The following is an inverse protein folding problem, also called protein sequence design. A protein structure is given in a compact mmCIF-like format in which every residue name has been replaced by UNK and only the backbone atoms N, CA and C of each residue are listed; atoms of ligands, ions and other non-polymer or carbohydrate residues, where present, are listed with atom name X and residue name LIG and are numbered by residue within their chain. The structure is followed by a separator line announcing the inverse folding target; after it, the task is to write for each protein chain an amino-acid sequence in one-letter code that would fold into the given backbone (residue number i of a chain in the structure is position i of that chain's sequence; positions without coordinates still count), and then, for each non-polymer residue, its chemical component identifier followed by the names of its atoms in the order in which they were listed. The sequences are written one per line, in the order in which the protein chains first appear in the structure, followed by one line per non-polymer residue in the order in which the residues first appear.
data_IF_184107661131
#
_entry.id   IF_184107661131
#
_cell.length_a   1.000
_cell.length_b   1.000
_cell.length_c   1.000
_cell.angle_alpha   90.00
_cell.angle_beta   90.00
_cell.angle_gamma   90.00
#
_symmetry.space_group_name_H-M   'P 1'
#
loop_
_entity.id
_entity.type
_entity.pdbx_description
1 polymer ?
#
# COMPACT_ATOMS: atom_id res chain seq x y z
N UNK A 1 25.05 -6.43 26.85
CA UNK A 1 24.06 -5.29 26.87
C UNK A 1 22.87 -5.94 25.51
N UNK A 2 21.76 -6.40 26.56
CA UNK A 2 20.64 -6.43 25.72
C UNK A 2 20.66 -5.49 24.52
N UNK A 3 20.18 -6.04 23.02
CA UNK A 3 19.97 -5.10 22.19
C UNK A 3 18.16 -5.24 22.04
N UNK A 4 17.28 -3.97 21.83
CA UNK A 4 16.50 -4.38 21.37
C UNK A 4 15.84 -3.28 20.06
N UNK A 5 14.69 -3.88 19.87
CA UNK A 5 14.22 -3.05 18.95
C UNK A 5 12.92 -1.92 20.04
N UNK A 6 12.54 -0.66 19.64
CA UNK A 6 11.91 -0.16 19.89
C UNK A 6 10.24 -0.32 20.37
N UNK A 7 9.96 -1.02 19.68
CA UNK A 7 8.42 -1.89 19.61
C UNK A 7 8.37 -2.97 20.50
N UNK A 8 9.83 -3.39 21.24
CA UNK A 8 9.97 -4.43 22.12
C UNK A 8 9.76 -4.12 23.40
N UNK A 9 10.17 -2.72 23.74
CA UNK A 9 10.64 -2.06 24.63
C UNK A 9 9.82 -2.31 25.97
N UNK A 10 8.61 -2.39 25.54
CA UNK A 10 7.45 -2.79 27.01
C UNK A 10 8.00 -4.24 27.89
N UNK A 11 8.76 -5.28 26.75
CA UNK A 11 9.00 -6.32 28.01
C UNK A 11 10.35 -6.00 28.49
N UNK A 12 11.05 -4.74 28.80
CA UNK A 12 12.06 -4.52 29.54
C UNK A 12 12.04 -3.18 30.61
N UNK A 13 10.59 -3.49 31.26
CA UNK A 13 10.51 -1.72 31.81
C UNK A 13 11.20 -1.78 33.00
N UNK A 14 12.77 -1.15 33.35
CA UNK A 14 13.22 -0.74 34.55
C UNK A 14 14.50 -2.27 34.30
N UNK A 15 14.79 -1.93 33.18
CA UNK A 15 16.10 -2.50 32.30
C UNK A 15 16.77 -1.93 31.60
N UNK A 16 18.49 -1.94 32.00
CA UNK A 16 19.09 -1.51 30.88
C UNK A 16 18.84 -2.26 29.64
N UNK A 17 18.92 -1.23 28.50
CA UNK A 17 18.89 -1.81 27.23
C UNK A 17 19.39 -1.02 26.10
N UNK A 18 20.09 -1.35 25.12
CA UNK A 18 20.62 -1.02 23.60
C UNK A 18 19.64 -0.83 22.55
N UNK A 19 19.60 1.01 22.23
CA UNK A 19 18.99 0.88 20.81
C UNK A 19 20.02 1.56 19.72
N UNK A 20 19.42 0.92 18.40
CA UNK A 20 20.44 1.41 17.39
C UNK A 20 19.21 2.15 16.44
N UNK A 21 19.77 3.61 16.05
CA UNK A 21 19.17 4.13 14.87
C UNK A 21 19.13 4.96 14.68
N UNK A 22 18.24 6.10 14.16
CA UNK A 22 18.66 7.73 13.79
C UNK A 22 17.45 8.51 14.48
N UNK A 23 18.44 9.56 14.53
CA UNK A 23 17.80 10.73 15.57
C UNK A 23 16.70 11.22 14.58
N UNK A 24 15.41 11.33 15.25
CA UNK A 24 13.93 11.89 14.52
C UNK A 24 14.23 13.33 14.52
N UNK A 25 14.62 13.58 15.86
CA UNK A 25 14.70 15.36 16.05
C UNK A 25 14.96 15.15 17.28
N UNK A 26 15.64 16.38 17.67
CA UNK A 26 16.22 16.71 19.30
C UNK A 26 15.10 18.07 19.60
N UNK A 27 15.34 18.44 21.04
CA UNK A 27 14.92 19.23 21.42
C UNK A 27 15.48 19.63 23.20
N UNK A 28 15.28 20.80 23.61
CA UNK A 28 15.72 21.55 24.93
C UNK A 28 15.42 21.76 25.94
N UNK A 29 14.92 21.77 26.87
CA UNK A 29 13.99 22.54 28.24
C UNK A 29 14.88 22.60 29.51
N UNK A 30 15.98 23.73 29.66
CA UNK A 30 17.12 24.16 30.97
C UNK A 30 17.90 22.73 30.65
N UNK A 31 18.45 22.11 31.87
CA UNK A 31 19.25 20.91 31.93
C UNK A 31 18.91 19.57 31.15
N UNK A 32 17.88 19.75 31.09
CA UNK A 32 17.65 18.19 30.35
C UNK A 32 17.29 18.51 28.21
N UNK A 33 18.07 17.45 27.84
CA UNK A 33 17.28 17.54 26.09
C UNK A 33 16.67 15.87 25.82
N UNK A 34 16.51 16.03 24.98
CA UNK A 34 15.26 14.89 24.51
C UNK A 34 16.20 14.34 22.69
N UNK A 35 16.18 13.16 22.50
CA UNK A 35 15.94 12.58 21.47
C UNK A 35 14.78 11.58 21.26
N UNK A 36 14.39 12.39 20.31
CA UNK A 36 13.54 11.34 19.38
C UNK A 36 14.50 10.18 18.19
N UNK A 37 14.44 9.17 18.76
CA UNK A 37 14.84 7.79 18.10
C UNK A 37 14.19 7.23 17.45
N UNK A 38 14.51 7.04 16.15
CA UNK A 38 13.56 5.76 15.12
C UNK A 38 14.50 4.68 14.98
N UNK A 39 14.17 3.78 14.74
CA UNK A 39 14.62 2.35 14.70
C UNK A 39 14.01 1.24 13.10
N UNK A 40 13.13 2.24 12.66
CA UNK A 40 12.52 1.51 11.59
C UNK A 40 10.66 0.88 12.34
N UNK A 41 11.20 -0.03 13.44
CA UNK A 41 9.65 -0.76 14.33
C UNK A 41 9.11 0.91 15.29
N UNK A 42 9.44 1.51 15.66
CA UNK A 42 8.72 2.40 16.25
C UNK A 42 9.75 3.87 16.66
N UNK A 43 9.15 5.02 17.12
CA UNK A 43 9.77 5.99 17.45
C UNK A 43 9.86 5.99 19.56
N UNK A 44 11.01 6.27 20.09
CA UNK A 44 11.16 6.48 21.28
C UNK A 44 12.13 7.72 21.25
N UNK A 45 11.33 8.38 22.86
CA UNK A 45 11.57 9.46 23.33
C UNK A 45 12.93 8.81 24.45
N UNK A 46 14.17 9.73 24.16
CA UNK A 46 15.43 9.40 25.40
C UNK A 46 15.50 10.47 25.61
N UNK A 47 15.49 10.44 26.64
CA UNK A 47 15.73 11.53 27.69
C UNK A 47 16.95 11.68 28.33
N UNK A 48 18.00 12.96 27.99
CA UNK A 48 19.67 13.04 28.36
C UNK A 48 19.28 13.79 29.70
N UNK A 49 19.95 13.64 30.50
CA UNK A 49 20.20 14.64 32.45
C UNK A 49 21.25 14.35 32.64
N UNK A 50 21.96 15.53 32.66
CA UNK A 50 23.38 15.94 32.58
C UNK A 50 23.64 14.94 33.97
N UNK A 51 22.64 14.70 35.52
CA UNK A 51 23.31 14.43 36.40
C UNK A 51 23.32 12.63 36.42
N UNK A 52 22.71 12.76 35.29
CA UNK A 52 22.86 11.17 35.27
C UNK A 52 23.59 10.59 33.58
N UNK A 53 24.29 11.50 32.71
CA UNK A 53 25.03 11.04 32.23
C UNK A 53 26.54 11.79 32.26
N UNK A 54 27.72 11.48 31.31
CA UNK A 54 29.14 11.90 31.40
C UNK A 54 28.98 13.43 30.34
N UNK A 55 29.70 14.37 30.74
CA UNK A 55 29.68 15.55 29.92
C UNK A 55 29.67 15.77 28.28
N UNK A 56 30.37 14.21 27.93
CA UNK A 56 30.62 13.76 26.67
C UNK A 56 29.26 13.68 25.80
N UNK A 57 29.01 12.32 26.66
CA UNK A 57 27.38 12.31 26.30
C UNK A 57 26.19 13.88 26.56
N UNK A 58 26.15 14.45 27.51
CA UNK A 58 25.64 15.68 27.50
C UNK A 58 25.80 16.75 26.56
N UNK A 59 27.07 17.05 25.85
CA UNK A 59 27.43 17.95 25.32
C UNK A 59 27.00 17.74 23.37
N UNK A 60 26.32 16.44 23.39
CA UNK A 60 26.08 15.90 21.99
C UNK A 60 25.01 16.75 21.65
N UNK A 61 24.26 16.86 22.14
CA UNK A 61 22.76 18.37 22.02
C UNK A 61 23.20 18.96 20.85
N UNK A 62 24.55 19.10 20.91
CA UNK A 62 24.73 20.27 19.70
C UNK A 62 25.31 19.88 18.71
N UNK A 63 25.50 18.66 18.22
CA UNK A 63 26.10 17.96 17.31
C UNK A 63 25.20 17.03 17.06
N UNK A 64 24.24 16.32 17.46
CA UNK A 64 23.40 15.41 16.66
C UNK A 64 22.43 15.87 15.75
N UNK A 65 22.42 16.05 14.45
CA UNK A 65 21.21 16.73 13.64
C UNK A 65 20.71 15.18 13.38
N UNK A 66 19.25 15.80 12.95
CA UNK A 66 18.10 14.94 12.36
C UNK A 66 19.46 13.80 11.05
N UNK A 67 18.35 12.72 11.15
CA UNK A 67 19.28 10.99 10.41
C UNK A 67 20.50 10.72 10.82
N UNK A 68 21.19 11.52 11.99
CA UNK A 68 22.78 11.15 12.46
C UNK A 68 22.17 9.31 12.99
N UNK A 69 23.23 8.70 12.92
CA UNK A 69 23.06 7.28 13.45
C UNK A 69 23.92 6.91 14.83
N UNK A 70 23.05 6.46 15.36
CA UNK A 70 23.40 6.59 16.92
C UNK A 70 23.59 4.93 17.88
N UNK A 71 24.01 4.68 18.37
CA UNK A 71 23.57 3.90 19.72
C UNK A 71 23.47 4.08 20.86
N UNK A 72 22.23 4.18 21.39
CA UNK A 72 21.53 4.90 22.83
C UNK A 72 21.80 3.12 24.02
N UNK A 73 22.64 3.86 24.84
CA UNK A 73 22.39 2.87 26.41
C UNK A 73 21.80 3.83 26.74
N UNK A 74 20.54 3.10 27.94
CA UNK A 74 19.80 3.69 29.00
C UNK A 74 19.14 2.61 29.10
N UNK A 75 18.12 3.24 30.76
CA UNK A 75 17.04 2.63 31.52
C UNK A 75 15.47 2.64 30.63
N UNK A 76 14.54 1.64 30.91
CA UNK A 76 13.57 1.77 30.13
C UNK A 76 12.78 2.39 31.47
N UNK A 77 11.76 3.73 31.20
CA UNK A 77 10.83 4.05 31.91
C UNK A 77 9.75 4.08 31.14
N UNK A 78 8.89 3.86 32.32
CA UNK A 78 6.91 4.12 31.93
C UNK A 78 6.43 5.19 31.63
N UNK A 79 6.28 6.11 30.98
CA UNK A 79 6.00 7.46 30.64
C UNK A 79 4.70 6.68 29.55
N UNK A 80 3.76 7.59 30.41
CA UNK A 80 2.09 7.35 29.47
C UNK A 80 2.05 8.05 28.71
N UNK A 81 2.81 9.39 28.73
CA UNK A 81 2.44 10.51 27.74
C UNK A 81 3.65 10.46 26.28
N UNK A 82 4.09 9.45 26.40
CA UNK A 82 5.56 9.18 25.73
C UNK A 82 4.71 8.59 24.79
N UNK A 83 5.33 8.09 23.24
CA UNK A 83 5.04 7.28 22.50
C UNK A 83 5.32 6.20 22.54
N UNK A 84 4.03 5.07 22.43
CA UNK A 84 4.45 3.23 22.73
C UNK A 84 4.28 3.45 24.30
N UNK A 85 4.07 4.67 25.23
CA UNK A 85 4.17 4.36 26.60
C UNK A 85 5.45 4.40 27.37
N UNK A 86 6.20 4.63 26.69
CA UNK A 86 7.65 4.25 27.04
C UNK A 86 9.06 5.30 26.87
N UNK A 87 9.89 5.79 28.09
CA UNK A 87 10.98 6.47 27.64
C UNK A 87 12.14 5.79 27.32
N UNK A 88 13.38 6.30 27.09
CA UNK A 88 14.60 6.04 27.28
C UNK A 88 15.43 6.67 28.27
N UNK A 89 15.83 6.35 29.37
CA UNK A 89 17.06 7.57 30.15
C UNK A 89 17.97 6.99 29.99
N UNK A 90 18.31 8.02 29.48
CA UNK A 90 19.87 7.68 28.52
C UNK A 90 21.07 7.98 29.43
N UNK A 91 22.23 6.86 29.38
CA UNK A 91 23.25 6.24 29.93
C UNK A 91 24.52 6.78 29.42
N UNK A 92 24.42 6.27 27.96
CA UNK A 92 25.58 6.95 26.94
C UNK A 92 25.02 7.00 25.41
N UNK A 93 25.30 7.49 24.73
CA UNK A 93 25.35 7.98 23.25
C UNK A 93 26.54 7.70 22.36
N UNK A 94 26.37 6.46 21.61
CA UNK A 94 27.18 6.73 20.52
C UNK A 94 27.44 6.90 19.55
N UNK A 95 28.16 7.63 18.83
CA UNK A 95 27.86 8.47 17.37
C UNK A 95 28.32 7.03 16.11
N UNK A 96 27.55 7.16 15.33
CA UNK A 96 28.03 5.97 14.67
C UNK A 96 28.25 6.88 12.90
N UNK A 97 27.32 7.94 12.98
CA UNK A 97 27.53 8.97 11.52
C UNK A 97 26.59 10.37 12.14
N UNK A 98 27.73 11.28 12.11
CA UNK A 98 26.56 12.68 12.00
C UNK A 98 26.03 12.87 10.53
N UNK A 99 24.68 13.33 10.40
CA UNK A 99 24.24 13.48 8.97
C UNK A 99 24.42 15.01 8.71
N UNK A 100 24.94 15.57 7.59
CA UNK A 100 25.18 16.40 7.04
C UNK A 100 24.10 16.85 6.03
N UNK A 101 23.06 18.13 6.48
CA UNK A 101 22.69 18.53 5.25
C UNK A 101 21.50 17.46 4.70
N UNK A 102 20.75 17.31 6.08
CA UNK A 102 19.05 16.26 5.49
C UNK A 102 18.23 17.57 4.68
N UNK A 103 18.02 16.52 3.28
CA UNK A 103 17.14 18.07 2.37
C UNK A 103 15.74 18.00 2.94
N UNK A 104 15.24 17.11 3.42
CA UNK A 104 13.30 17.10 3.44
C UNK A 104 13.46 17.64 5.53
N UNK A 105 14.30 19.17 5.65
CA UNK A 105 13.54 19.10 7.14
C UNK A 105 12.43 19.39 7.20
N UNK A 106 11.64 19.52 8.81
CA UNK A 106 10.39 19.70 9.52
C UNK A 106 9.05 20.75 9.49
N UNK A 107 9.68 20.86 7.46
CA UNK A 107 8.64 21.80 7.38
C UNK A 107 8.00 21.33 5.83
N UNK A 108 6.71 21.73 5.54
CA UNK A 108 6.14 21.08 4.47
C UNK A 108 7.14 21.52 2.99
N UNK A 109 6.92 20.26 2.15
CA UNK A 109 7.70 20.57 1.20
C UNK A 109 6.57 19.92 0.23
N UNK A 110 7.07 20.41 -1.54
CA UNK A 110 6.08 20.21 -2.63
C UNK A 110 6.37 18.51 -2.59
N UNK A 111 4.98 17.66 -3.48
CA UNK A 111 5.38 16.34 -4.25
C UNK A 111 6.35 16.25 -4.99
N UNK A 112 6.77 17.21 -5.51
CA UNK A 112 7.84 17.13 -6.69
C UNK A 112 9.24 16.91 -5.85
N UNK A 113 9.21 17.75 -4.82
CA UNK A 113 10.27 17.61 -4.36
C UNK A 113 10.91 16.65 -3.65
N UNK A 114 9.64 16.11 -2.82
CA UNK A 114 9.60 14.77 -2.07
C UNK A 114 9.66 13.30 -2.85
N UNK A 115 9.23 13.79 -4.43
CA UNK A 115 9.84 12.61 -5.56
C UNK A 115 11.07 12.36 -5.81
N UNK A 116 12.04 13.57 -5.67
CA UNK A 116 13.38 13.92 -6.44
C UNK A 116 14.35 12.94 -5.08
N UNK A 117 13.63 12.88 -3.79
CA UNK A 117 14.38 12.02 -2.89
C UNK A 117 13.25 11.21 -2.16
N UNK A 118 12.73 10.73 -3.25
CA UNK A 118 11.90 9.77 -2.79
C UNK A 118 12.88 8.45 -2.09
N UNK A 119 13.99 8.35 -2.13
CA UNK A 119 14.63 7.37 -1.13
C UNK A 119 15.13 7.75 0.14
N UNK A 120 15.15 9.21 0.47
CA UNK A 120 14.97 9.86 1.81
C UNK A 120 13.60 9.77 2.20
N UNK A 121 12.41 10.47 1.46
CA UNK A 121 11.36 10.76 1.87
C UNK A 121 10.76 9.37 2.64
N UNK A 122 10.95 8.24 1.95
CA UNK A 122 10.19 6.96 2.81
C UNK A 122 10.31 6.55 4.13
N UNK A 123 11.24 7.38 4.30
CA UNK A 123 11.82 7.48 6.12
C UNK A 123 10.80 8.08 6.88
N UNK A 124 9.84 9.15 6.71
CA UNK A 124 8.93 9.57 7.25
C UNK A 124 7.59 8.82 7.59
N UNK A 125 6.82 9.65 8.59
CA UNK A 125 6.21 8.82 9.04
C UNK A 125 4.40 8.23 8.67
N UNK A 126 4.43 9.45 7.51
CA UNK A 126 3.40 8.64 6.33
C UNK A 126 3.85 7.84 5.45
N UNK A 127 5.26 8.14 5.10
CA UNK A 127 5.60 6.84 4.16
C UNK A 127 5.96 5.47 4.76
N UNK A 128 6.43 5.79 6.32
CA UNK A 128 6.18 4.24 6.45
C UNK A 128 4.91 3.26 6.95
N UNK A 129 3.88 4.40 7.39
CA UNK A 129 2.37 3.75 7.70
C UNK A 129 2.09 3.33 5.55
N UNK A 130 1.95 4.08 4.83
CA UNK A 130 1.92 3.51 3.48
C UNK A 130 2.77 2.03 3.20
N UNK A 131 3.85 2.05 3.43
CA UNK A 131 4.13 0.47 2.95
C UNK A 131 3.70 -0.31 4.25
N UNK A 132 3.75 -0.03 5.61
CA UNK A 132 3.11 -1.10 6.56
C UNK A 132 1.67 -1.42 6.44
N UNK A 133 0.83 -0.39 5.96
CA UNK A 133 -0.55 -0.87 5.25
C UNK A 133 -0.19 -1.71 3.87
N UNK A 134 0.45 -1.72 3.28
CA UNK A 134 0.58 -2.39 1.99
C UNK A 134 1.75 -3.65 2.10
N UNK A 135 1.81 -4.08 3.32
CA UNK A 135 2.85 -5.18 3.82
C UNK A 135 1.40 -5.66 4.32
N UNK A 136 0.49 -5.24 4.83
CA UNK A 136 -0.46 -6.26 5.88
C UNK A 136 -1.59 -6.71 4.79
N UNK A 137 -1.64 -5.71 3.28
CA UNK A 137 -2.64 -5.84 2.36
C UNK A 137 -2.41 -6.90 1.42
N UNK A 138 -0.76 -7.19 1.37
CA UNK A 138 0.08 -8.02 0.89
C UNK A 138 -0.02 -9.27 1.53
N UNK A 139 0.32 -9.33 2.46
CA UNK A 139 0.03 -10.52 3.52
C UNK A 139 -1.86 -11.28 3.28
N UNK A 140 -2.83 -10.10 4.00
CA UNK A 140 -4.07 -10.48 3.76
C UNK A 140 -4.21 -11.25 2.50
N UNK A 141 -3.78 -10.46 1.31
CA UNK A 141 -4.36 -11.62 0.08
C UNK A 141 -3.59 -12.81 -0.11
N UNK A 142 -2.25 -12.79 0.30
CA UNK A 142 -2.12 -14.61 0.17
C UNK A 142 -2.40 -15.26 1.22
N UNK A 143 -2.73 -14.46 2.75
CA UNK A 143 -3.66 -15.68 3.31
C UNK A 143 -5.15 -16.24 3.04
N UNK A 144 -5.41 -14.83 2.43
CA UNK A 144 -6.95 -15.46 2.04
C UNK A 144 -6.31 -16.47 0.60
N UNK A 145 -6.25 -16.48 -0.16
CA UNK A 145 -5.69 -17.09 -1.35
C UNK A 145 -5.07 -18.66 -1.29
N UNK A 146 -4.49 -18.62 0.15
CA UNK A 146 -4.11 -19.96 0.97
C UNK A 146 -5.18 -20.69 1.61
N UNK A 147 -5.81 -19.76 2.25
CA UNK A 147 -7.08 -20.84 2.94
C UNK A 147 -8.29 -21.19 1.74
N UNK A 148 -8.31 -20.17 1.13
CA UNK A 148 -9.04 -20.62 -0.38
C UNK A 148 -8.64 -21.49 -1.38
N UNK A 149 -7.71 -22.27 -1.15
CA UNK A 149 -7.39 -23.08 -2.42
C UNK A 149 -6.71 -22.83 -3.13
N UNK A 150 -6.09 -21.41 -3.48
CA UNK A 150 -5.62 -21.49 -4.54
C UNK A 150 -4.34 -21.81 -4.29
N UNK A 151 -3.41 -21.94 -5.48
CA UNK A 151 -1.75 -22.11 -5.87
C UNK A 151 -0.80 -21.48 -6.56
N UNK A 152 -0.07 -20.22 -6.00
CA UNK A 152 0.44 -19.24 -6.54
C UNK A 152 1.34 -20.10 -7.98
N UNK A 153 1.13 -19.12 -8.83
CA UNK A 153 1.89 -19.75 -10.36
C UNK A 153 1.92 -18.67 -11.04
N UNK A 154 3.35 -18.40 -10.90
CA UNK A 154 4.05 -16.69 -11.45
C UNK A 154 4.24 -16.86 -12.85
N UNK A 155 3.38 -15.54 -13.45
CA UNK A 155 3.43 -15.53 -14.67
C UNK A 155 4.71 -15.33 -15.07
N UNK A 156 5.49 -15.33 -16.61
CA UNK A 156 6.37 -14.23 -16.95
C UNK A 156 6.15 -13.44 -17.72
N UNK A 157 6.83 -12.30 -17.06
CA UNK A 157 7.15 -11.02 -17.29
C UNK A 157 7.34 -10.42 -18.78
N UNK A 158 8.41 -11.09 -18.99
CA UNK A 158 8.72 -11.66 -20.79
C UNK A 158 7.80 -11.96 -21.97
N UNK A 159 7.08 -10.98 -23.11
CA UNK A 159 6.13 -12.33 -23.29
C UNK A 159 6.02 -11.50 -24.75
N UNK A 160 5.62 -12.42 -25.60
CA UNK A 160 5.33 -12.41 -27.20
C UNK A 160 3.87 -11.49 -27.17
N UNK A 161 3.17 -11.78 -26.48
CA UNK A 161 1.58 -11.55 -26.58
C UNK A 161 1.07 -10.28 -25.79
N UNK A 162 0.25 -9.27 -26.60
CA UNK A 162 -0.16 -8.47 -25.98
C UNK A 162 -1.31 -8.75 -25.52
N UNK A 163 -1.90 -8.62 -24.22
CA UNK A 163 -3.00 -9.11 -23.12
C UNK A 163 -4.12 -7.93 -23.03
N UNK A 164 -3.89 -6.35 -23.41
CA UNK A 164 -5.01 -5.35 -23.17
C UNK A 164 -4.62 -4.64 -23.96
N UNK A 165 -4.39 -5.00 -25.38
CA UNK A 165 -4.44 -4.10 -26.78
C UNK A 165 -2.56 -3.72 -26.90
N UNK A 166 -2.44 -3.57 -27.67
CA UNK A 166 -0.08 -3.24 -28.86
C UNK A 166 -0.42 -1.65 -28.36
N UNK A 167 -1.53 -1.11 -27.84
CA UNK A 167 -1.01 0.48 -28.14
C UNK A 167 -0.47 1.45 -26.53
N UNK A 168 -0.46 0.08 -25.73
CA UNK A 168 0.51 0.33 -24.10
C UNK A 168 1.47 -0.34 -23.94
N UNK A 169 2.30 -1.37 -24.69
CA UNK A 169 3.07 -2.32 -24.36
C UNK A 169 4.74 -1.64 -24.39
N UNK A 170 5.55 -1.86 -23.70
CA UNK A 170 6.82 -1.68 -23.57
C UNK A 170 7.37 -2.82 -24.24
N UNK A 171 8.42 -2.09 -25.35
CA UNK A 171 9.20 -3.27 -26.25
C UNK A 171 10.56 -3.39 -25.93
N UNK A 172 10.95 -4.23 -25.66
CA UNK A 172 12.39 -4.63 -24.92
C UNK A 172 13.15 -5.47 -26.23
N UNK A 173 14.64 -5.05 -26.24
CA UNK A 173 15.59 -6.17 -27.18
C UNK A 173 15.27 -7.31 -26.59
N UNK A 174 15.64 -8.60 -27.16
CA UNK A 174 15.70 -9.71 -26.60
C UNK A 174 16.22 -10.76 -27.07
N UNK A 175 17.62 -10.27 -27.45
CA UNK A 175 18.75 -11.51 -28.35
C UNK A 175 19.00 -10.29 -29.32
N UNK A 176 18.09 -11.78 -30.54
CA UNK A 176 18.00 -11.60 -32.06
C UNK A 176 16.34 -10.94 -32.21
N UNK A 177 15.11 -10.92 -31.44
CA UNK A 177 14.24 -10.75 -31.28
C UNK A 177 13.74 -9.42 -30.67
N UNK A 178 12.69 -9.17 -30.33
CA UNK A 178 11.67 -8.43 -29.28
C UNK A 178 10.69 -9.01 -28.64
N UNK A 179 10.96 -8.82 -27.26
CA UNK A 179 9.72 -9.47 -26.35
C UNK A 179 9.00 -8.23 -25.45
N UNK A 180 8.19 -7.93 -25.05
CA UNK A 180 7.13 -6.37 -24.04
C UNK A 180 7.10 -7.16 -23.08
N UNK A 181 7.18 -6.11 -22.29
CA UNK A 181 6.53 -6.27 -20.52
C UNK A 181 5.46 -6.39 -20.34
N UNK A 182 5.10 -7.07 -19.62
CA UNK A 182 3.43 -7.87 -19.52
C UNK A 182 2.35 -6.58 -18.57
N UNK A 183 1.70 -6.84 -19.45
CA UNK A 183 0.55 -5.92 -18.87
C UNK A 183 -0.44 -6.39 -17.58
N UNK A 184 -0.45 -7.49 -18.25
CA UNK A 184 -1.19 -8.98 -17.09
C UNK A 184 -0.77 -10.38 -17.63
N UNK A 185 -0.47 -10.83 -16.26
CA UNK A 185 -0.05 -12.53 -16.44
C UNK A 185 -1.33 -13.35 -16.71
N UNK A 186 -2.21 -13.15 -17.24
CA UNK A 186 -4.35 -13.46 -17.08
C UNK A 186 -3.68 -15.01 -18.02
N UNK A 187 -3.57 -14.62 -19.59
CA UNK A 187 -3.51 -15.50 -19.85
C UNK A 187 -2.44 -17.20 -20.00
N UNK A 188 -1.13 -16.41 -18.74
CA UNK A 188 -0.82 -17.97 -18.43
C UNK A 188 -1.48 -18.02 -17.01
N UNK A 189 -2.49 -17.36 -16.42
CA UNK A 189 -2.94 -17.85 -15.31
C UNK A 189 -4.36 -18.91 -16.20
N UNK A 190 -4.71 -18.53 -17.05
CA UNK A 190 -6.15 -19.11 -17.55
C UNK A 190 -5.62 -20.64 -18.08
N UNK A 191 -4.22 -21.04 -18.65
CA UNK A 191 -3.69 -22.15 -18.53
C UNK A 191 -3.24 -23.23 -16.93
N UNK A 192 -2.81 -22.06 -15.88
CA UNK A 192 -3.06 -22.24 -15.01
C UNK A 192 -3.98 -23.40 -14.17
N UNK A 193 -4.91 -22.28 -14.36
CA UNK A 193 -6.12 -22.76 -13.76
C UNK A 193 -6.49 -24.54 -13.98
N UNK A 194 -6.56 -24.54 -15.83
CA UNK A 194 -6.97 -25.46 -16.22
C UNK A 194 -5.46 -26.74 -16.02
N UNK A 195 -4.70 -26.78 -15.15
CA UNK A 195 -3.99 -27.33 -14.42
C UNK A 195 -4.38 -27.87 -13.09
N UNK A 196 -4.84 -26.89 -12.24
CA UNK A 196 -4.84 -26.88 -10.98
C UNK A 196 -5.81 -26.46 -10.50
N UNK A 197 -6.85 -26.08 -10.93
CA UNK A 197 -8.06 -25.45 -10.72
C UNK A 197 -8.33 -23.80 -10.17
N UNK A 198 -7.39 -23.37 -9.41
CA UNK A 198 -7.65 -22.34 -8.68
C UNK A 198 -6.01 -21.90 -8.38
N UNK A 199 -5.73 -20.81 -9.37
CA UNK A 199 -4.38 -20.34 -9.51
C UNK A 199 -4.80 -18.64 -9.27
N UNK A 200 -3.07 -17.75 -8.86
CA UNK A 200 -3.17 -16.79 -8.97
C UNK A 200 -2.05 -16.57 -9.58
N UNK A 201 -1.47 -15.65 -9.58
CA UNK A 201 -0.08 -15.14 -9.88
C UNK A 201 0.03 -13.45 -8.86
N UNK A 202 1.20 -12.73 -8.40
CA UNK A 202 1.25 -12.06 -7.74
C UNK A 202 2.99 -10.98 -8.05
N UNK A 203 2.61 -10.10 -9.46
CA UNK A 203 3.98 -9.88 -9.48
C UNK A 203 3.78 -8.07 -10.56
N UNK A 204 4.88 -7.68 -10.85
CA UNK A 204 5.07 -6.17 -11.35
C UNK A 204 4.21 -6.60 -12.81
N UNK A 205 3.38 -5.72 -13.29
CA UNK A 205 2.74 -5.45 -14.93
C UNK A 205 3.29 -4.08 -15.10
N UNK A 206 3.23 -3.71 -16.41
CA UNK A 206 3.81 -2.62 -17.51
C UNK A 206 2.36 -1.87 -18.00
N UNK A 207 2.43 -0.49 -18.22
CA UNK A 207 1.95 -0.11 -19.21
C UNK A 207 2.65 1.27 -19.60
N UNK A 208 2.34 1.25 -20.87
CA UNK A 208 3.19 2.05 -21.99
C UNK A 208 2.02 3.37 -21.88
N UNK A 209 1.03 3.66 -20.90
CA UNK A 209 0.08 4.86 -20.93
C UNK A 209 1.21 6.29 -20.68
N UNK A 210 0.84 6.91 -21.57
CA UNK A 210 1.16 8.57 -21.52
C UNK A 210 0.38 9.50 -20.33
N UNK A 211 -1.06 8.90 -19.90
CA UNK A 211 -2.06 9.88 -19.54
C UNK A 211 -1.06 10.09 -18.45
N UNK A 212 -0.89 11.64 -17.69
CA UNK A 212 -0.47 11.26 -15.83
C UNK A 212 -1.40 12.02 -15.41
N UNK A 213 -2.05 10.87 -14.60
CA UNK A 213 -3.15 11.08 -13.78
C UNK A 213 -3.10 10.70 -12.57
N UNK A 214 -3.64 11.06 -11.47
CA UNK A 214 -3.33 10.42 -10.09
C UNK A 214 -3.63 8.70 -9.73
N UNK A 215 -4.62 7.99 -10.95
CA UNK A 215 -4.94 6.91 -10.55
C UNK A 215 -3.66 6.52 -11.39
N UNK A 216 -2.70 6.78 -12.30
CA UNK A 216 -1.93 5.88 -13.71
C UNK A 216 -0.29 5.69 -13.20
N UNK A 217 0.23 4.66 -13.80
CA UNK A 217 1.77 4.93 -13.18
C UNK A 217 1.69 3.58 -14.10
N UNK A 218 2.99 3.70 -14.86
CA UNK A 218 3.83 2.64 -15.63
C UNK A 218 4.21 1.14 -15.19
N UNK A 219 4.71 1.49 -14.21
CA UNK A 219 5.05 0.18 -13.61
C UNK A 219 3.81 0.05 -11.98
N UNK A 220 3.42 -1.36 -11.99
CA UNK A 220 2.28 -0.97 -10.71
C UNK A 220 2.33 -2.70 -10.59
N UNK A 221 1.95 -2.91 -9.57
CA UNK A 221 1.52 -4.62 -8.71
C UNK A 221 0.38 -5.00 -8.62
N UNK A 222 0.12 -6.05 -9.63
CA UNK A 222 -1.23 -7.05 -9.48
C UNK A 222 -1.00 -8.11 -8.96
N UNK A 223 -2.34 -8.73 -8.76
CA UNK A 223 -2.59 -9.70 -7.89
C UNK A 223 -3.90 -10.26 -8.93
N UNK A 224 -3.76 -11.39 -9.27
CA UNK A 224 -4.46 -12.28 -10.37
C UNK A 224 -5.06 -13.59 -10.06
N UNK A 225 -6.03 -13.81 -10.14
CA UNK A 225 -6.37 -15.15 -9.82
C UNK A 225 -7.32 -15.75 -10.59
N UNK A 226 -7.52 -17.19 -11.16
CA UNK A 226 -7.82 -17.02 -12.16
C UNK A 226 -8.26 -18.64 -11.90
N UNK A 227 -9.50 -19.26 -11.73
CA UNK A 227 -10.36 -19.95 -11.15
C UNK A 227 -11.46 -20.77 -12.62
N UNK A 228 -10.68 -22.07 -12.69
CA UNK A 228 -11.57 -23.11 -13.35
C UNK A 228 -12.97 -23.61 -13.12
N UNK A 229 -13.76 -23.10 -13.80
CA UNK A 229 -15.63 -23.74 -13.61
C UNK A 229 -16.18 -22.68 -13.11
N UNK A 230 -15.58 -21.34 -12.89
CA UNK A 230 -16.54 -20.01 -12.32
C UNK A 230 -16.84 -19.33 -13.58
N UNK A 231 -18.28 -19.15 -12.54
CA UNK A 231 -18.72 -18.14 -14.08
C UNK A 231 -18.41 -16.70 -13.40
N UNK A 232 -19.52 -15.97 -13.88
CA UNK A 232 -19.39 -13.95 -14.22
C UNK A 232 -19.96 -14.27 -12.43
N UNK A 233 -21.51 -14.82 -11.81
CA UNK A 233 -21.61 -14.21 -10.62
C UNK A 233 -20.68 -15.12 -9.32
N UNK A 234 -20.46 -16.04 -9.80
CA UNK A 234 -19.36 -16.76 -8.74
C UNK A 234 -18.00 -15.72 -8.81
N UNK A 235 -17.40 -15.16 -9.50
CA UNK A 235 -16.01 -14.55 -10.01
C UNK A 235 -16.64 -13.13 -9.33
N UNK A 236 -17.62 -12.49 -9.28
CA UNK A 236 -17.90 -11.60 -8.22
C UNK A 236 -18.29 -12.04 -6.64
N UNK A 237 -18.96 -13.14 -6.59
CA UNK A 237 -19.13 -13.43 -5.32
C UNK A 237 -17.21 -13.49 -4.65
N UNK A 238 -16.32 -14.20 -5.33
CA UNK A 238 -15.07 -14.06 -5.26
C UNK A 238 -14.21 -12.94 -4.93
N UNK A 239 -14.60 -11.76 -5.70
CA UNK A 239 -13.72 -10.77 -5.64
C UNK A 239 -14.61 -9.48 -4.79
N UNK A 240 -15.54 -9.73 -4.47
CA UNK A 240 -16.15 -9.33 -2.99
C UNK A 240 -15.94 -9.45 -1.42
N UNK A 241 -15.81 -11.00 -1.21
CA UNK A 241 -14.83 -11.83 -0.41
C UNK A 241 -13.70 -11.10 -0.47
N UNK A 242 -13.08 -11.06 -1.44
CA UNK A 242 -11.28 -11.03 -1.38
C UNK A 242 -10.98 -9.67 -0.70
N UNK A 243 -12.42 -8.38 -1.69
CA UNK A 243 -11.77 -7.41 -0.50
C UNK A 243 -12.34 -7.23 0.49
N UNK A 244 -13.23 -7.78 0.84
CA UNK A 244 -13.88 -7.22 2.02
C UNK A 244 -12.66 -8.03 2.95
N UNK A 245 -12.75 -8.96 2.79
CA UNK A 245 -11.61 -9.68 3.94
C UNK A 245 -10.01 -8.80 4.21
N UNK A 246 -9.57 -8.62 2.57
CA UNK A 246 -8.30 -7.53 2.83
C UNK A 246 -8.36 -6.00 3.53
N UNK A 247 -9.92 -5.67 3.49
CA UNK A 247 -9.87 -4.41 4.32
C UNK A 247 -10.58 -4.67 6.00
N UNK A 248 -11.19 -5.78 6.25
CA UNK A 248 -11.24 -6.27 7.64
C UNK A 248 -10.18 -6.39 8.36
N UNK A 249 -8.73 -6.80 7.72
CA UNK A 249 -7.46 -7.50 7.89
C UNK A 249 -6.90 -6.37 8.37
N UNK A 250 -6.69 -5.08 7.61
CA UNK A 250 -6.53 -4.08 7.81
C UNK A 250 -6.68 -3.13 8.70
N UNK A 251 -7.89 -3.15 9.19
CA UNK A 251 -9.03 -2.54 10.38
C UNK A 251 -8.58 -3.43 11.54
N UNK A 252 -8.22 -4.72 11.75
CA UNK A 252 -7.45 -5.18 12.58
C UNK A 252 -6.19 -5.07 12.73
N UNK A 253 -5.19 -5.11 11.98
CA UNK A 253 -4.08 -5.23 12.01
C UNK A 253 -3.20 -3.94 11.89
N UNK A 254 -3.78 -2.68 11.31
CA UNK A 254 -3.39 -1.47 10.87
C UNK A 254 -3.68 -0.02 11.70
N UNK A 255 -4.05 -0.18 12.61
CA UNK A 255 -5.46 1.00 13.33
C UNK A 255 -4.23 2.23 13.64
N UNK A 256 -2.95 1.77 14.10
CA UNK A 256 -2.35 2.63 14.52
C UNK A 256 -1.65 3.48 13.15
N UNK A 257 -1.41 2.93 11.82
CA UNK A 257 -1.15 3.28 10.55
C UNK A 257 -2.29 4.05 10.01
N UNK A 258 -3.23 3.60 10.28
CA UNK A 258 -4.22 4.37 9.84
C UNK A 258 -5.17 5.58 10.37
N UNK A 259 -4.54 5.67 11.55
CA UNK A 259 -4.45 6.94 12.60
C UNK A 259 -3.51 7.44 11.67
N UNK A 260 -2.13 7.46 12.03
CA UNK A 260 -0.78 8.11 11.22
C UNK A 260 -1.41 8.42 9.96
N UNK A 261 -2.30 8.02 9.22
CA UNK A 261 -2.80 8.37 7.50
C UNK A 261 -4.11 9.22 7.76
N UNK A 262 -4.45 9.83 9.07
CA UNK A 262 -5.43 10.56 9.10
C UNK A 262 -6.83 9.83 8.62
N UNK A 263 -6.58 8.49 8.67
CA UNK A 263 -8.12 7.54 7.28
C UNK A 263 -9.26 7.45 8.57
N UNK A 264 -10.34 8.07 7.88
CA UNK A 264 -12.00 7.89 8.10
C UNK A 264 -11.40 6.27 8.41
N UNK A 265 -11.58 5.45 9.63
CA UNK A 265 -11.86 4.16 9.56
C UNK A 265 -13.69 3.70 9.52
N UNK A 266 -14.49 4.65 9.64
CA UNK A 266 -16.13 3.98 9.66
C UNK A 266 -16.21 4.32 8.25
N UNK A 267 -15.60 4.80 7.23
CA UNK A 267 -15.70 4.56 5.65
C UNK A 267 -15.36 2.78 5.10
N UNK A 268 -14.50 2.41 6.50
CA UNK A 268 -13.60 1.42 5.58
C UNK A 268 -14.31 0.34 6.21
N UNK A 269 -14.91 0.27 7.63
CA UNK A 269 -16.11 -0.85 8.19
C UNK A 269 -17.14 -1.20 7.65
N UNK A 270 -17.61 -0.23 6.57
CA UNK A 270 -18.63 -0.68 5.51
C UNK A 270 -18.59 -1.52 4.58
N UNK A 271 -17.22 -2.13 4.46
CA UNK A 271 -16.41 -3.02 3.42
C UNK A 271 -16.66 -4.42 3.81
N UNK A 272 -18.15 -4.53 3.84
CA UNK A 272 -18.59 -5.64 4.16
C UNK A 272 -19.52 -6.03 2.98
N UNK A 273 -19.62 -7.76 3.08
CA UNK A 273 -20.32 -8.38 1.82
C UNK A 273 -21.60 -8.70 2.10
N UNK A 274 -23.18 -8.50 1.66
CA UNK A 274 -22.68 -8.48 -0.07
C UNK A 274 -22.57 -6.96 -0.04
N UNK A 275 -21.75 -6.97 -1.77
CA UNK A 275 -21.81 -5.63 -2.38
C UNK A 275 -22.05 -5.00 -3.19
N UNK A 276 -23.24 -3.98 -3.69
CA UNK A 276 -23.44 -3.75 -4.66
C UNK A 276 -23.59 -4.10 -6.20
N UNK A 277 -24.58 -4.72 -6.59
CA UNK A 277 -24.12 -4.93 -8.26
C UNK A 277 -24.86 -4.66 -9.25
N UNK A 278 -24.18 -3.91 -9.81
CA UNK A 278 -25.31 -3.20 -10.87
C UNK A 278 -24.89 -3.21 -12.45
N UNK A 279 -25.56 -3.36 -13.48
CA UNK A 279 -25.52 -2.91 -14.96
C UNK A 279 -24.68 -2.16 -15.49
N UNK A 280 -24.10 -2.50 -16.37
CA UNK A 280 -23.58 -1.28 -17.19
C UNK A 280 -24.75 0.14 -17.38
N UNK A 281 -25.51 -0.94 -18.10
CA UNK A 281 -26.79 -0.18 -18.28
C UNK A 281 -27.03 0.80 -16.66
N UNK A 282 -27.39 -0.02 -15.83
CA UNK A 282 -28.15 1.08 -14.21
C UNK A 282 -26.61 1.90 -14.39
N UNK A 283 -25.79 2.26 -14.54
CA UNK A 283 -24.38 2.92 -14.02
C UNK A 283 -24.17 3.96 -15.11
N UNK A 284 -24.96 3.88 -16.47
CA UNK A 284 -25.15 4.59 -17.50
C UNK A 284 -26.93 5.68 -17.19
N UNK A 285 -27.46 4.85 -16.30
CA UNK A 285 -28.59 5.37 -15.44
C UNK A 285 -28.39 6.44 -14.71
N UNK A 286 -27.56 5.85 -13.87
CA UNK A 286 -26.91 6.83 -12.41
C UNK A 286 -26.48 7.83 -12.97
N UNK A 287 -25.39 7.73 -14.13
CA UNK A 287 -24.83 9.21 -15.06
C UNK A 287 -25.85 9.78 -15.27
N UNK A 288 -26.64 9.82 -16.34
CA UNK A 288 -27.74 10.76 -16.99
C UNK A 288 -28.47 11.19 -16.07
N UNK A 289 -29.17 10.54 -14.27
CA UNK A 289 -29.84 11.27 -13.29
C UNK A 289 -29.01 11.87 -12.79
N UNK A 290 -27.86 12.15 -12.60
CA UNK A 290 -26.60 13.10 -11.81
C UNK A 290 -26.18 14.27 -12.81
N UNK A 291 -26.99 14.40 -14.04
CA UNK A 291 -26.64 15.10 -14.97
C UNK A 291 -25.07 15.20 -16.19
N UNK A 292 -24.76 13.94 -15.90
CA UNK A 292 -23.99 13.51 -16.88
C UNK A 292 -24.11 13.22 -18.52
N UNK A 293 -23.78 14.02 -19.16
CA UNK A 293 -24.21 13.87 -20.53
C UNK A 293 -23.10 12.60 -21.38
N UNK A 294 -23.43 11.66 -21.22
CA UNK A 294 -23.12 10.48 -21.37
C UNK A 294 -24.01 9.65 -22.29
N UNK A 295 -22.53 9.01 -23.24
CA UNK A 295 -23.12 8.72 -24.85
C UNK A 295 -22.89 6.47 -23.71
N UNK A 296 -24.33 6.16 -24.54
CA UNK A 296 -24.48 4.66 -24.78
C UNK A 296 -23.60 3.62 -25.56
N UNK A 297 -22.77 3.13 -24.65
CA UNK A 297 -21.51 2.15 -25.28
C UNK A 297 -20.32 2.80 -25.33
N UNK A 298 -19.98 3.80 -24.78
CA UNK A 298 -18.82 4.88 -23.87
C UNK A 298 -18.54 4.04 -22.98
N UNK A 299 -16.76 3.62 -22.62
CA UNK A 299 -16.44 3.89 -21.56
C UNK A 299 -16.27 4.79 -20.45
N UNK A 300 -16.42 4.13 -18.86
CA UNK A 300 -16.56 4.96 -18.17
C UNK A 300 -14.94 5.90 -17.87
N UNK A 301 -14.79 7.06 -18.01
CA UNK A 301 -13.78 8.16 -17.55
C UNK A 301 -13.65 7.97 -15.97
N UNK A 302 -12.24 8.30 -15.63
CA UNK A 302 -12.27 8.55 -14.11
C UNK A 302 -13.10 9.73 -13.09
N UNK A 303 -13.57 10.70 -14.22
CA UNK A 303 -15.15 11.48 -13.66
C UNK A 303 -16.35 10.45 -13.21
N UNK A 304 -16.74 9.95 -14.66
CA UNK A 304 -17.78 9.31 -14.39
C UNK A 304 -17.74 7.99 -13.24
N UNK A 305 -16.94 6.96 -13.25
CA UNK A 305 -16.60 6.57 -12.11
C UNK A 305 -16.47 6.89 -10.92
N UNK A 306 -16.01 8.37 -10.15
CA UNK A 306 -16.32 8.86 -9.43
C UNK A 306 -17.84 9.30 -8.76
N UNK A 307 -18.52 9.75 -10.09
CA UNK A 307 -20.68 9.96 -9.66
C UNK A 307 -20.75 8.60 -9.95
N UNK A 308 -20.83 7.71 -10.47
CA UNK A 308 -21.17 6.19 -9.88
C UNK A 308 -21.03 6.20 -8.58
N UNK A 309 -19.21 5.78 -7.91
CA UNK A 309 -18.95 5.02 -6.72
C UNK A 309 -19.56 6.42 -5.43
N UNK A 310 -19.98 7.28 -5.69
CA UNK A 310 -20.54 8.32 -4.92
C UNK A 310 -21.73 7.91 -4.47
N UNK A 311 -22.80 7.05 -5.45
CA UNK A 311 -23.86 6.85 -5.10
C UNK A 311 -23.95 5.47 -3.88
N UNK A 312 -22.40 4.89 -3.47
CA UNK A 312 -22.63 4.03 -2.92
C UNK A 312 -21.83 3.95 -1.35
N UNK A 313 -21.71 3.40 -0.48
CA UNK A 313 -21.32 3.42 0.68
C UNK A 313 -19.70 2.52 1.03
N UNK A 314 -19.90 1.55 -0.22
CA UNK A 314 -19.03 0.46 -0.13
C UNK A 314 -18.81 0.38 -2.10
N UNK A 315 -17.66 -0.44 -1.81
CA UNK A 315 -17.22 -0.96 -3.32
C UNK A 315 -18.73 -1.54 -3.93
N UNK A 316 -18.75 -0.77 -5.14
CA UNK A 316 -20.15 -1.06 -6.03
C UNK A 316 -19.14 -2.27 -7.30
N UNK A 317 -19.69 -3.18 -7.65
CA UNK A 317 -18.97 -3.89 -9.36
C UNK A 317 -20.69 -3.82 -10.33
N UNK A 318 -20.04 -2.78 -11.41
CA UNK A 318 -20.24 -3.07 -12.75
C UNK A 318 -20.21 -4.43 -12.97
N UNK A 319 -20.76 -4.78 -14.18
CA UNK A 319 -21.20 -5.81 -14.80
C UNK A 319 -22.00 -5.89 -16.05
N UNK A 320 -21.69 -6.96 -17.04
CA UNK A 320 -22.06 -7.36 -18.38
C UNK A 320 -22.00 -5.77 -19.37
N UNK A 321 -21.04 -5.13 -19.67
CA UNK A 321 -20.34 -4.13 -20.59
C UNK A 321 -20.56 -4.91 -21.90
N UNK A 322 -20.84 -3.80 -23.02
CA UNK A 322 -20.54 -3.48 -23.67
C UNK A 322 -19.43 -3.78 -24.51
N UNK A 323 -19.70 -5.27 -25.53
CA UNK A 323 -18.63 -6.06 -26.03
C UNK A 323 -17.44 -5.55 -27.02
N UNK A 324 -17.69 -4.19 -27.25
CA UNK A 324 -17.08 -3.64 -28.30
C UNK A 324 -15.83 -2.89 -27.52
N UNK A 325 -16.08 -1.88 -26.28
CA UNK A 325 -14.87 -1.44 -25.54
C UNK A 325 -14.42 -2.46 -24.80
N UNK A 326 -14.62 -3.60 -24.26
CA UNK A 326 -13.50 -5.07 -23.84
C UNK A 326 -12.92 -5.79 -24.54
N UNK A 327 -12.16 -6.44 -23.65
CA UNK A 327 -11.00 -7.12 -24.44
C UNK A 327 -11.30 -8.23 -25.05
N UNK A 328 -10.35 -9.04 -26.01
CA UNK A 328 -10.99 -9.59 -26.96
C UNK A 328 -11.60 -11.35 -26.36
N UNK A 329 -11.03 -11.30 -25.24
CA UNK A 329 -11.12 -12.96 -24.23
C UNK A 329 -12.37 -12.75 -23.56
N UNK A 330 -13.23 -11.92 -23.47
CA UNK A 330 -13.95 -11.86 -22.47
C UNK A 330 -15.08 -12.31 -22.97
N UNK A 331 -16.13 -13.71 -22.76
CA UNK A 331 -17.30 -14.38 -22.94
C UNK A 331 -18.30 -13.30 -23.42
N UNK A 332 -19.29 -13.71 -24.08
CA UNK A 332 -20.37 -13.04 -24.51
C UNK A 332 -21.33 -13.51 -23.54
N UNK A 333 -21.95 -12.55 -23.40
CA UNK A 333 -23.60 -12.89 -22.87
C UNK A 333 -24.30 -13.65 -23.62
N UNK A 334 -24.85 -14.86 -22.97
CA UNK A 334 -26.01 -15.90 -23.96
C UNK A 334 -27.12 -15.35 -24.15
N UNK A 335 -27.73 -14.24 -24.20
CA UNK A 335 -28.96 -13.90 -24.16
C UNK A 335 -28.40 -12.41 -25.18
N UNK A 336 -27.76 -11.85 -25.43
CA UNK A 336 -27.23 -10.64 -25.77
C UNK A 336 -25.79 -10.60 -25.85
N UNK A 337 -25.54 -11.40 -27.05
CA UNK A 337 -24.26 -11.18 -27.54
C UNK A 337 -23.47 -9.37 -27.54
N UNK A 338 -24.09 -8.69 -27.83
CA UNK A 338 -23.40 -7.59 -27.92
C UNK A 338 -22.79 -7.36 -26.55
N UNK A 339 -23.22 -7.65 -25.22
CA UNK A 339 -22.35 -7.72 -24.16
C UNK A 339 -21.59 -8.78 -23.67
N UNK A 340 -20.45 -8.62 -22.96
CA UNK A 340 -19.18 -9.74 -22.24
C UNK A 340 -19.73 -9.30 -20.96
N UNK A 341 -19.26 -10.89 -21.03
CA UNK A 341 -19.50 -10.94 -19.51
C UNK A 341 -17.92 -10.76 -18.44
N UNK A 342 -17.63 -9.77 -18.33
CA UNK A 342 -16.99 -9.02 -17.30
C UNK A 342 -17.75 -8.53 -15.99
N UNK A 343 -16.72 -8.16 -15.35
CA UNK A 343 -17.39 -6.75 -13.82
C UNK A 343 -15.59 -6.02 -13.90
N UNK A 344 -16.25 -4.86 -13.51
CA UNK A 344 -15.02 -4.18 -12.84
C UNK A 344 -15.78 -3.40 -11.26
N UNK A 345 -14.77 -3.13 -10.13
CA UNK A 345 -15.32 -3.38 -9.12
C UNK A 345 -14.90 -1.91 -8.78
N UNK A 346 -15.96 -0.73 -8.63
CA UNK A 346 -15.04 0.56 -7.89
C UNK A 346 -15.28 0.90 -6.40
N UNK A 347 -14.20 1.37 -5.83
CA UNK A 347 -14.11 1.64 -4.86
C UNK A 347 -14.68 3.35 -4.52
N UNK A 348 -15.42 3.56 -3.28
CA UNK A 348 -15.91 4.63 -3.18
C UNK A 348 -14.82 5.70 -2.66
N UNK A 349 -15.18 7.07 -2.83
CA UNK A 349 -14.02 7.82 -2.02
C UNK A 349 -13.38 7.53 -0.58
#
# INVERSE_FOLDING_TARGET
MNQVNISDLGNYAGEEVTVKGWVYTTRSIGKIWFVILRDGTGLVQCVVVKEETDDETFNLESILTQESSVIITGTVREEARSVGGFELGVNSIQINQISEEYPISPKEHGTDFLMNHRHLWIRSKLQHAILRVRHQVIKASRDFFDQNGFILVDSPIFTANAAEGTTSLFEVGYFDRSAYLTQSGQLYQEAGAMAFGKVYCFGPTFRAEKSKTRRHLTEFWMIEPEIAFCDLEQDMDWAEKYVSYIVQWCLEHCTTDLETLDRDVSTLEKVATPFPRITYDDAVEILKKNGVDFEYGGDFGGTDETVISEQFDRPVMIHRWPAEIKAFYMKRDAENDNLAMGMDMLAPE
#
